data_IF_605126570467
#
_entry.id   IF_605126570467
#
_cell.length_a   1.000
_cell.length_b   1.000
_cell.length_c   1.000
_cell.angle_alpha   90.00
_cell.angle_beta   90.00
_cell.angle_gamma   90.00
#
_symmetry.space_group_name_H-M   'P 1'
#
loop_
_entity.id
_entity.type
_entity.pdbx_description
1 polymer ?
#
# COMPACT_ATOMS: atom_id res chain seq x y z
N UNK A 1 -8.54 -15.40 29.44
CA UNK A 1 -8.91 -16.61 28.69
C UNK A 1 -9.73 -16.56 27.24
N UNK A 2 -10.25 -15.37 27.53
CA UNK A 2 -10.98 -15.33 25.64
C UNK A 2 -9.74 -14.77 24.77
N UNK A 3 -8.71 -14.15 25.19
CA UNK A 3 -7.84 -14.04 23.48
C UNK A 3 -7.30 -15.21 23.33
N UNK A 4 -6.75 -16.27 23.97
CA UNK A 4 -6.26 -16.92 23.23
C UNK A 4 -7.23 -18.27 21.99
N UNK A 5 -8.78 -18.19 22.78
CA UNK A 5 -9.53 -18.82 21.70
C UNK A 5 -9.78 -17.84 20.14
N UNK A 6 -9.79 -16.24 21.05
CA UNK A 6 -10.23 -15.18 19.92
C UNK A 6 -9.01 -15.59 18.66
N UNK A 7 -7.87 -15.57 19.16
CA UNK A 7 -6.28 -15.31 18.06
C UNK A 7 -6.00 -16.85 17.78
N UNK A 8 -6.66 -17.81 18.09
CA UNK A 8 -6.98 -19.45 17.74
C UNK A 8 -7.79 -19.11 16.18
N UNK A 9 -8.98 -18.79 16.56
CA UNK A 9 -10.03 -18.41 15.67
C UNK A 9 -9.72 -17.56 14.62
N UNK A 10 -9.38 -16.45 14.79
CA UNK A 10 -8.55 -15.50 14.18
C UNK A 10 -7.80 -16.21 12.89
N UNK A 11 -6.61 -17.12 13.45
CA UNK A 11 -5.80 -17.19 13.06
C UNK A 11 -6.31 -18.68 11.73
N UNK A 12 -7.59 -19.32 12.53
CA UNK A 12 -8.33 -20.48 11.31
C UNK A 12 -8.98 -19.82 10.33
N UNK A 13 -9.46 -18.50 10.70
CA UNK A 13 -9.94 -17.61 9.63
C UNK A 13 -9.52 -16.80 8.92
N UNK A 14 -8.56 -17.00 8.68
CA UNK A 14 -7.20 -16.16 7.79
C UNK A 14 -6.45 -17.65 6.84
N UNK A 15 -6.61 -18.64 7.57
CA UNK A 15 -5.64 -19.47 6.86
C UNK A 15 -6.66 -19.74 5.89
N UNK A 16 -8.31 -19.57 6.08
CA UNK A 16 -8.73 -20.33 5.09
C UNK A 16 -9.10 -19.48 3.73
N UNK A 17 -8.84 -17.94 4.31
CA UNK A 17 -8.80 -16.76 3.30
C UNK A 17 -7.49 -16.28 2.44
N UNK A 18 -6.57 -17.28 2.86
CA UNK A 18 -5.00 -17.12 2.14
C UNK A 18 -5.38 -16.94 0.83
N UNK A 19 -5.97 -18.53 0.56
CA UNK A 19 -6.03 -18.14 -1.17
C UNK A 19 -6.28 -16.98 -1.90
N UNK A 20 -7.16 -16.36 -1.29
CA UNK A 20 -8.26 -15.19 -2.05
C UNK A 20 -7.38 -13.98 -1.64
N UNK A 21 -6.80 -14.13 -0.42
CA UNK A 21 -5.87 -12.86 -0.25
C UNK A 21 -5.28 -12.09 -0.67
N UNK A 22 -4.13 -12.95 -1.98
CA UNK A 22 -3.56 -12.40 -2.98
C UNK A 22 -3.83 -11.52 -3.66
N UNK A 23 -5.28 -12.07 -4.22
CA UNK A 23 -6.10 -11.96 -5.67
C UNK A 23 -6.60 -10.24 -4.88
N UNK A 24 -6.92 -10.67 -4.23
CA UNK A 24 -7.89 -8.98 -3.49
C UNK A 24 -6.85 -7.94 -3.38
N UNK A 25 -5.48 -8.12 -2.72
CA UNK A 25 -4.69 -7.19 -2.41
C UNK A 25 -3.93 -6.96 -3.88
N UNK A 26 -3.61 -7.66 -4.90
CA UNK A 26 -3.80 -7.35 -6.18
C UNK A 26 -4.35 -6.19 -6.87
N UNK A 27 -5.71 -7.32 -6.50
CA UNK A 27 -6.88 -5.84 -7.13
C UNK A 27 -7.00 -4.73 -6.28
N UNK A 28 -6.56 -4.15 -5.13
CA UNK A 28 -6.30 -3.05 -4.47
C UNK A 28 -5.73 -2.62 -4.71
N UNK A 29 -4.21 -2.86 -4.93
CA UNK A 29 -3.00 -2.66 -5.65
C UNK A 29 -3.30 -2.10 -6.95
N UNK A 30 -3.50 -2.59 -7.76
CA UNK A 30 -4.17 -1.72 -9.36
C UNK A 30 -5.23 -0.66 -8.77
N UNK A 31 -6.04 -1.24 -7.83
CA UNK A 31 -7.00 0.25 -7.83
C UNK A 31 -5.85 1.69 -7.17
N UNK A 32 -5.08 1.19 -6.47
CA UNK A 32 -4.36 2.29 -5.79
C UNK A 32 -3.37 3.02 -7.19
N UNK A 33 -2.92 1.99 -8.19
CA UNK A 33 -2.12 2.56 -9.35
C UNK A 33 -2.77 3.98 -9.99
N UNK A 34 -4.27 3.43 -10.19
CA UNK A 34 -4.69 3.81 -11.22
C UNK A 34 -5.25 5.19 -10.44
N UNK A 35 -5.98 5.58 -9.88
CA UNK A 35 -6.15 6.61 -8.73
C UNK A 35 -4.83 7.70 -8.56
N UNK A 36 -3.53 6.91 -8.67
CA UNK A 36 -2.45 7.91 -8.16
C UNK A 36 -2.23 8.39 -9.44
N UNK A 37 -2.22 7.61 -11.08
CA UNK A 37 -2.01 7.96 -12.00
C UNK A 37 -3.32 8.92 -12.63
N UNK A 38 -4.43 8.77 -12.41
CA UNK A 38 -5.49 9.77 -13.27
C UNK A 38 -5.72 10.74 -12.80
N UNK A 39 -5.84 10.64 -11.47
CA UNK A 39 -6.51 11.72 -10.38
C UNK A 39 -5.27 12.54 -9.65
N UNK A 40 -4.00 11.95 -9.07
CA UNK A 40 -3.28 12.44 -7.93
C UNK A 40 -2.08 13.76 -8.80
N UNK A 41 -1.78 12.22 -9.54
CA UNK A 41 -0.37 13.14 -10.82
C UNK A 41 -0.84 14.44 -11.74
N UNK A 42 -2.16 14.24 -12.20
CA UNK A 42 -2.69 15.41 -12.77
C UNK A 42 -3.19 16.07 -12.18
N UNK A 43 -3.86 16.09 -11.21
CA UNK A 43 -4.11 17.15 -10.13
C UNK A 43 -2.60 18.07 -9.68
N UNK A 44 -1.61 17.44 -9.54
CA UNK A 44 -0.33 17.73 -8.67
C UNK A 44 0.29 18.58 -10.27
N UNK A 45 0.40 18.37 -11.08
CA UNK A 45 0.67 18.91 -11.95
C UNK A 45 0.52 20.05 -12.50
N UNK A 46 -1.35 20.12 -12.24
CA UNK A 46 -2.18 21.24 -12.88
C UNK A 46 -2.30 22.28 -12.04
N UNK A 47 -1.26 22.72 -10.41
CA UNK A 47 -1.23 22.78 -9.55
C UNK A 47 -0.35 24.30 -9.58
N UNK A 48 0.20 24.07 -11.07
CA UNK A 48 1.30 25.45 -11.53
C UNK A 48 2.77 24.42 -11.40
N UNK A 49 3.14 23.44 -10.17
CA UNK A 49 4.40 23.11 -9.83
C UNK A 49 4.50 21.89 -10.43
N UNK A 50 4.76 21.25 -11.74
CA UNK A 50 4.28 20.07 -11.66
C UNK A 50 5.52 19.57 -11.49
N UNK A 51 7.66 20.64 -11.85
CA UNK A 51 8.47 19.77 -11.90
C UNK A 51 8.72 19.65 -10.30
N UNK A 52 7.64 20.74 -9.34
CA UNK A 52 8.01 20.02 -7.85
C UNK A 52 7.25 19.26 -7.50
N UNK A 53 6.25 18.79 -8.15
CA UNK A 53 5.32 17.36 -7.88
C UNK A 53 6.08 16.44 -8.27
N UNK A 54 6.83 16.33 -9.15
CA UNK A 54 7.37 15.19 -9.66
C UNK A 54 8.51 15.31 -9.12
N UNK A 55 9.84 15.99 -8.39
CA UNK A 55 11.05 15.73 -7.27
C UNK A 55 9.87 15.06 -6.24
N UNK A 56 9.02 15.87 -5.67
CA UNK A 56 8.59 15.56 -4.42
C UNK A 56 7.69 14.02 -4.70
N UNK A 57 6.78 13.37 -5.84
CA UNK A 57 6.52 12.21 -5.82
C UNK A 57 7.96 11.61 -6.00
N UNK A 58 9.36 11.55 -6.39
CA UNK A 58 10.30 10.86 -6.77
C UNK A 58 11.28 10.88 -5.05
N UNK A 59 11.03 12.14 -4.08
CA UNK A 59 11.64 11.67 -3.01
C UNK A 59 10.49 11.19 -1.79
N UNK A 60 9.27 10.88 -2.20
CA UNK A 60 8.28 10.29 -1.51
C UNK A 60 8.33 8.62 -1.37
N UNK A 61 8.20 8.83 -2.99
CA UNK A 61 8.88 6.85 -3.56
C UNK A 61 9.91 6.13 -2.61
N UNK A 62 11.44 7.32 -2.52
CA UNK A 62 12.62 6.81 -1.98
C UNK A 62 12.69 6.68 0.28
N UNK A 63 11.56 7.70 0.01
CA UNK A 63 11.49 7.29 1.57
C UNK A 63 10.71 6.13 1.76
N UNK A 64 9.30 6.03 1.22
CA UNK A 64 8.66 4.35 1.46
C UNK A 64 9.83 3.34 1.02
N UNK A 65 10.71 3.24 0.18
CA UNK A 65 11.68 2.35 -0.15
C UNK A 65 12.87 1.73 1.13
N UNK A 66 12.94 3.34 1.45
CA UNK A 66 13.75 2.98 2.80
C UNK A 66 13.01 2.73 3.92
N UNK A 67 11.85 2.88 3.83
CA UNK A 67 10.83 2.01 5.17
C UNK A 67 10.69 0.83 4.88
N UNK A 68 10.15 0.70 3.57
CA UNK A 68 10.43 -0.82 3.40
C UNK A 68 11.13 -1.71 3.78
N UNK A 69 12.41 -1.47 2.68
CA UNK A 69 13.85 -2.22 3.43
C UNK A 69 14.34 -1.75 5.09
N UNK A 70 14.13 -0.72 5.34
CA UNK A 70 14.76 -0.96 6.73
C UNK A 70 13.56 -1.50 7.78
N UNK A 71 12.55 -1.57 7.67
CA UNK A 71 11.64 -2.49 8.15
C UNK A 71 11.57 -4.04 8.33
N UNK A 72 11.86 -4.65 6.77
CA UNK A 72 11.88 -6.18 6.47
C UNK A 72 13.58 -6.42 6.76
N UNK A 73 14.55 -5.31 7.61
CA UNK A 73 15.30 -5.95 7.65
C UNK A 73 15.79 -6.39 9.49
N UNK A 74 14.75 -6.32 10.04
CA UNK A 74 14.59 -6.29 11.62
C UNK A 74 13.83 -7.65 12.01
#
# INVERSE_FOLDING_TARGET
>A
MVEPIAAVLGAAAIILMEPLLPYALAFAAGAMIYVVVDDIIPEAQRSGNGKLASIACIIGFLVMMCMDVGLDDS
#
